data_IF_696778197035
#
_entry.id   IF_696778197035
#
_cell.length_a   1.000
_cell.length_b   1.000
_cell.length_c   1.000
_cell.angle_alpha   90.00
_cell.angle_beta   90.00
_cell.angle_gamma   90.00
#
_symmetry.space_group_name_H-M   'P 1'
#
loop_
_entity.id
_entity.type
_entity.pdbx_description
1 polymer ?
#
# COMPACT_ATOMS: atom_id res chain seq x y z
N UNK A 1 66.34 8.41 5.73
CA UNK A 1 65.98 7.33 5.26
C UNK A 1 66.00 7.59 3.73
N UNK A 2 66.25 6.65 3.27
CA UNK A 2 66.88 6.96 1.80
C UNK A 2 65.84 7.14 0.81
N UNK A 3 65.80 7.76 -0.10
CA UNK A 3 64.63 8.48 -0.96
C UNK A 3 64.74 7.76 -2.36
N UNK A 4 64.50 5.81 -1.81
CA UNK A 4 64.09 5.39 -2.58
C UNK A 4 63.51 5.22 -3.88
N UNK A 5 62.56 5.94 -3.69
CA UNK A 5 61.43 6.67 -4.96
C UNK A 5 62.34 7.31 -6.35
N UNK A 6 63.19 8.28 -5.39
CA UNK A 6 64.06 8.45 -7.03
C UNK A 6 65.40 7.86 -7.90
N UNK A 7 66.07 6.97 -6.61
CA UNK A 7 66.62 5.65 -7.62
C UNK A 7 66.01 4.74 -8.40
N UNK A 8 64.89 4.31 -7.73
CA UNK A 8 63.74 3.50 -8.82
C UNK A 8 63.15 4.00 -9.74
N UNK A 9 62.94 5.43 -9.90
CA UNK A 9 62.35 6.48 -10.81
C UNK A 9 63.85 6.41 -12.31
N UNK A 10 65.00 6.19 -11.34
CA UNK A 10 66.09 6.25 -12.60
C UNK A 10 66.06 4.78 -13.05
N UNK A 11 65.90 4.26 -12.81
CA UNK A 11 65.69 2.85 -13.31
C UNK A 11 64.81 2.56 -14.21
N UNK A 12 63.06 3.09 -13.82
CA UNK A 12 62.46 3.11 -14.83
C UNK A 12 62.23 3.69 -16.18
N UNK A 13 62.53 5.00 -15.81
CA UNK A 13 63.30 5.51 -17.01
C UNK A 13 62.71 5.46 -18.52
N UNK A 14 64.02 4.51 -18.96
CA UNK A 14 63.94 3.76 -20.05
C UNK A 14 62.54 2.81 -20.49
N UNK A 15 61.99 2.60 -19.62
CA UNK A 15 60.88 1.63 -19.94
C UNK A 15 60.01 1.81 -20.64
N UNK A 16 59.66 3.52 -20.12
CA UNK A 16 58.37 4.61 -20.98
C UNK A 16 56.67 3.92 -20.84
N UNK A 17 56.81 3.54 -19.61
CA UNK A 17 55.74 3.03 -18.88
C UNK A 17 54.66 4.15 -18.88
N UNK A 18 52.90 3.65 -18.64
CA UNK A 18 52.41 4.73 -18.70
C UNK A 18 52.38 5.93 -16.87
N UNK A 19 52.30 6.74 -16.69
CA UNK A 19 52.22 7.65 -15.84
C UNK A 19 51.15 6.77 -14.90
N UNK A 20 50.52 6.26 -14.19
CA UNK A 20 49.89 5.67 -13.59
C UNK A 20 50.32 4.10 -13.20
N UNK A 21 50.85 3.74 -14.00
CA UNK A 21 51.55 2.36 -13.93
C UNK A 21 53.08 2.68 -13.02
N UNK A 22 53.55 3.83 -13.58
CA UNK A 22 55.07 4.39 -13.08
C UNK A 22 54.58 4.59 -11.88
N UNK A 23 53.66 5.19 -11.63
CA UNK A 23 53.52 5.56 -9.60
C UNK A 23 53.51 4.33 -8.59
N UNK A 24 52.41 3.92 -9.35
CA UNK A 24 52.04 1.94 -8.91
C UNK A 24 53.13 1.27 -8.61
N UNK A 25 54.05 1.34 -9.61
CA UNK A 25 55.24 0.63 -9.52
C UNK A 25 56.48 0.77 -8.65
N UNK A 26 56.44 2.19 -8.46
CA UNK A 26 57.48 2.99 -8.17
C UNK A 26 57.00 2.69 -6.32
N UNK A 27 55.35 2.94 -5.72
CA UNK A 27 55.14 2.96 -4.66
C UNK A 27 55.89 1.23 -4.28
N UNK A 28 54.85 0.25 -4.49
CA UNK A 28 55.30 -1.02 -4.11
C UNK A 28 56.69 -1.45 -4.46
N UNK A 29 57.75 -0.94 -5.65
CA UNK A 29 59.01 -1.31 -5.08
C UNK A 29 59.64 -0.41 -3.93
N UNK A 30 59.40 1.17 -3.75
CA UNK A 30 59.80 1.81 -2.73
C UNK A 30 59.50 1.17 -1.19
N UNK A 31 58.43 0.40 -1.12
CA UNK A 31 58.08 -0.30 0.05
C UNK A 31 58.79 -1.40 0.19
N UNK A 32 59.14 -1.78 -0.70
CA UNK A 32 59.53 -3.52 -0.41
C UNK A 32 61.25 -3.20 -0.29
N UNK A 33 61.69 -1.88 -0.78
CA UNK A 33 63.24 -1.94 -0.64
C UNK A 33 63.39 -1.04 0.86
N UNK A 34 62.60 -0.39 1.27
CA UNK A 34 62.34 0.35 2.50
C UNK A 34 62.39 -1.18 3.36
N UNK A 35 61.52 -2.14 3.46
CA UNK A 35 61.18 -3.48 4.54
C UNK A 35 62.58 -4.03 4.38
N UNK A 36 63.32 -4.06 2.95
CA UNK A 36 64.39 -4.82 3.19
C UNK A 36 65.72 -3.84 3.64
N UNK A 37 65.57 -2.98 3.78
CA UNK A 37 66.56 -2.50 4.37
C UNK A 37 66.57 -2.05 5.92
N UNK A 38 65.06 -1.72 6.46
CA UNK A 38 65.15 -2.51 8.07
C UNK A 38 65.11 -3.18 8.16
N UNK A 39 65.00 -5.15 7.69
CA UNK A 39 65.77 -6.04 8.11
C UNK A 39 67.25 -6.24 7.95
N UNK A 40 67.64 -5.46 7.36
CA UNK A 40 69.29 -5.62 7.19
C UNK A 40 69.72 -4.73 8.34
N UNK A 41 69.17 -3.95 8.83
CA UNK A 41 69.45 -2.88 9.85
C UNK A 41 69.12 -3.73 10.89
N UNK A 42 67.95 -4.26 11.05
CA UNK A 42 67.77 -5.47 12.53
C UNK A 42 68.54 -6.50 12.39
N UNK A 43 68.86 -6.73 11.59
CA UNK A 43 70.18 -7.83 11.27
C UNK A 43 72.15 -7.35 11.91
N UNK A 44 71.75 -5.99 11.77
CA UNK A 44 72.85 -5.46 12.73
C UNK A 44 73.88 -5.04 11.44
N UNK A 45 73.79 -4.53 10.40
CA UNK A 45 74.36 -4.15 9.21
C UNK A 45 74.62 -2.29 9.82
N UNK A 46 75.39 -1.54 9.74
CA UNK A 46 75.46 -0.05 9.45
C UNK A 46 74.98 0.39 7.88
N UNK A 47 74.24 1.32 8.49
CA UNK A 47 73.21 2.65 7.62
C UNK A 47 74.01 2.36 6.12
N UNK A 48 75.39 2.65 5.95
CA UNK A 48 75.81 2.74 4.21
C UNK A 48 75.99 1.24 3.61
N UNK A 49 76.27 0.17 4.92
CA UNK A 49 76.37 -1.27 4.46
C UNK A 49 75.00 -1.45 3.85
N UNK A 50 73.95 -1.49 4.47
CA UNK A 50 72.53 -1.91 4.36
C UNK A 50 72.09 -0.98 3.15
N UNK A 51 72.39 0.68 2.89
CA UNK A 51 72.08 0.91 1.61
C UNK A 51 72.65 0.40 0.11
N UNK A 52 73.98 0.07 0.50
CA UNK A 52 74.96 -0.73 -0.25
C UNK A 52 74.28 -2.17 -1.10
N UNK A 53 73.80 -2.85 -0.50
CA UNK A 53 72.92 -4.37 -0.27
C UNK A 53 71.48 -3.89 -0.60
N UNK A 54 70.84 -3.30 -0.78
CA UNK A 54 69.70 -2.75 -1.32
C UNK A 54 70.13 -2.57 -2.79
N UNK A 55 70.66 -1.14 -2.73
CA UNK A 55 70.81 -1.03 -4.44
C UNK A 55 71.73 -1.66 -4.76
N UNK A 56 72.56 -3.09 -4.59
CA UNK A 56 72.61 -4.15 -5.21
C UNK A 56 71.78 -4.98 -6.10
N UNK A 57 71.03 -5.38 -4.68
CA UNK A 57 69.66 -6.28 -5.01
C UNK A 57 68.93 -5.51 -6.23
N UNK A 58 68.62 -4.00 -6.08
CA UNK A 58 67.64 -3.52 -7.12
C UNK A 58 68.95 -3.54 -8.77
N UNK A 59 69.69 -3.75 -8.51
CA UNK A 59 71.00 -3.61 -9.66
C UNK A 59 70.67 -5.23 -10.49
N UNK A 60 70.69 -6.43 -9.35
CA UNK A 60 71.02 -7.59 -9.71
C UNK A 60 69.58 -8.37 -10.01
N UNK A 61 68.34 -7.66 -9.99
CA UNK A 61 67.06 -7.92 -10.15
C UNK A 61 67.31 -7.56 -11.84
N UNK A 62 66.95 -8.37 -12.40
CA UNK A 62 66.51 -8.39 -14.17
C UNK A 62 65.37 -8.01 -14.18
N UNK A 63 64.88 -6.45 -13.31
CA UNK A 63 63.48 -6.04 -13.17
C UNK A 63 62.77 -5.57 -14.45
N UNK A 64 63.71 -5.35 -15.68
CA UNK A 64 63.71 -5.02 -16.98
C UNK A 64 63.17 -6.10 -17.72
N UNK A 65 63.71 -7.14 -17.60
CA UNK A 65 63.74 -8.61 -18.31
C UNK A 65 61.76 -9.12 -17.73
N UNK A 66 62.15 -8.82 -15.98
CA UNK A 66 60.44 -9.10 -15.48
C UNK A 66 59.21 -8.25 -16.32
N UNK A 67 59.69 -7.21 -16.39
CA UNK A 67 58.16 -6.34 -16.97
C UNK A 67 58.39 -6.38 -17.50
N UNK A 68 59.43 -6.93 -18.82
CA UNK A 68 59.20 -6.93 -20.15
C UNK A 68 58.52 -8.34 -20.81
N UNK A 69 58.80 -9.04 -19.37
CA UNK A 69 57.92 -10.44 -19.52
C UNK A 69 56.52 -10.26 -19.27
N UNK A 70 56.04 -9.90 -18.20
CA UNK A 70 54.52 -9.49 -17.75
C UNK A 70 54.27 -8.51 -18.87
N UNK A 71 54.99 -7.97 -19.77
CA UNK A 71 54.20 -7.12 -21.05
C UNK A 71 53.37 -7.83 -22.41
N UNK A 72 54.31 -9.44 -21.88
CA UNK A 72 53.97 -10.03 -22.82
C UNK A 72 52.87 -11.65 -22.30
N UNK A 73 52.37 -11.13 -21.35
CA UNK A 73 51.34 -11.98 -20.65
C UNK A 73 49.88 -11.63 -20.43
N UNK A 74 49.94 -10.13 -20.20
CA UNK A 74 48.91 -9.40 -20.45
C UNK A 74 48.19 -8.80 -21.35
N UNK A 75 47.61 -9.98 -22.21
CA UNK A 75 46.63 -9.17 -23.10
C UNK A 75 45.77 -9.17 -22.27
N UNK A 76 45.43 -7.65 -22.12
CA UNK A 76 44.20 -7.20 -21.88
C UNK A 76 43.57 -7.62 -23.30
N UNK A 77 42.74 -9.05 -22.18
CA UNK A 77 41.47 -8.95 -23.76
C UNK A 77 40.41 -7.30 -23.81
N UNK A 78 40.48 -6.77 -24.95
CA UNK A 78 40.02 -5.48 -25.12
C UNK A 78 39.11 -5.30 -24.60
N UNK A 79 38.84 -4.12 -23.27
CA UNK A 79 37.59 -3.82 -22.87
C UNK A 79 36.66 -3.54 -24.87
N UNK A 80 35.44 -4.36 -24.54
CA UNK A 80 34.85 -4.34 -25.52
C UNK A 80 34.82 -3.02 -25.83
N UNK A 81 34.88 -2.28 -26.71
CA UNK A 81 34.18 -0.95 -27.61
C UNK A 81 32.68 -0.64 -27.76
N UNK A 82 32.07 -1.93 -26.58
CA UNK A 82 30.51 -1.67 -26.74
C UNK A 82 29.94 -0.84 -25.22
N UNK A 83 30.47 -0.06 -24.77
CA UNK A 83 29.78 0.72 -23.94
C UNK A 83 29.41 1.89 -24.56
N UNK A 84 29.49 2.40 -25.76
CA UNK A 84 29.22 3.71 -26.67
C UNK A 84 27.87 3.59 -27.56
N UNK A 85 27.64 2.39 -28.06
CA UNK A 85 27.22 1.98 -28.83
C UNK A 85 25.59 1.28 -28.20
N UNK A 86 24.59 2.33 -28.09
CA UNK A 86 23.51 1.75 -28.04
C UNK A 86 22.62 0.86 -28.65
N UNK A 87 22.81 0.17 -29.29
CA UNK A 87 22.57 -0.77 -30.40
C UNK A 87 22.64 -2.38 -29.51
N UNK A 88 23.76 -2.26 -28.63
CA UNK A 88 23.70 -4.28 -28.05
C UNK A 88 23.66 -3.84 -27.03
N UNK A 89 22.47 -3.04 -26.28
CA UNK A 89 22.25 -3.01 -24.67
C UNK A 89 21.40 -4.29 -24.95
N UNK A 90 20.34 -4.44 -26.01
CA UNK A 90 19.58 -5.77 -25.81
C UNK A 90 19.92 -7.04 -26.04
N UNK A 91 20.99 -7.06 -26.78
CA UNK A 91 21.66 -8.27 -26.71
C UNK A 91 22.62 -8.87 -25.73
N UNK A 92 22.95 -7.81 -25.26
CA UNK A 92 23.67 -8.06 -23.62
C UNK A 92 22.67 -8.68 -22.58
N UNK A 93 21.39 -8.02 -22.43
CA UNK A 93 20.68 -7.89 -21.93
C UNK A 93 20.12 -9.50 -21.63
N UNK A 94 19.73 -10.18 -22.86
CA UNK A 94 18.75 -11.06 -23.26
C UNK A 94 20.26 -12.49 -22.65
N UNK A 95 21.09 -12.51 -23.18
CA UNK A 95 22.48 -13.13 -22.98
C UNK A 95 22.44 -13.27 -21.14
N UNK A 96 22.37 -12.07 -20.62
CA UNK A 96 22.53 -12.20 -18.74
C UNK A 96 21.50 -12.74 -18.45
N UNK A 97 19.67 -12.22 -18.53
CA UNK A 97 18.99 -13.04 -18.34
C UNK A 97 18.93 -14.34 -18.37
N UNK A 98 19.55 -14.97 -19.85
CA UNK A 98 19.77 -16.38 -19.98
C UNK A 98 20.41 -16.99 -19.02
N UNK A 99 21.43 -16.42 -18.46
CA UNK A 99 22.70 -17.00 -17.59
C UNK A 99 22.29 -16.72 -16.34
N UNK A 100 21.15 -15.74 -16.04
CA UNK A 100 20.81 -15.85 -14.32
C UNK A 100 19.62 -16.85 -14.19
N UNK A 101 19.22 -17.39 -15.23
CA UNK A 101 17.73 -18.03 -14.78
C UNK A 101 18.41 -19.38 -15.13
N UNK A 102 19.85 -19.93 -15.83
CA UNK A 102 20.36 -20.96 -16.14
C UNK A 102 20.95 -21.15 -14.22
N UNK A 103 21.57 -20.01 -13.95
CA UNK A 103 21.97 -20.20 -12.53
C UNK A 103 20.87 -20.42 -11.34
N UNK A 104 19.57 -19.84 -11.26
CA UNK A 104 18.92 -19.79 -10.73
C UNK A 104 18.17 -21.34 -10.46
N UNK A 105 18.30 -22.04 -11.65
CA UNK A 105 18.01 -23.47 -12.03
C UNK A 105 18.75 -24.26 -11.74
N UNK A 106 20.16 -23.99 -11.45
CA UNK A 106 21.33 -24.96 -10.69
C UNK A 106 21.24 -24.92 -9.33
N UNK A 107 21.13 -23.83 -8.61
CA UNK A 107 20.37 -23.90 -6.66
C UNK A 107 19.00 -23.57 -7.00
N UNK A 108 18.42 -24.44 -6.51
CA UNK A 108 16.99 -24.25 -6.46
C UNK A 108 16.51 -24.41 -5.00
N UNK A 109 17.32 -24.35 -3.99
CA UNK A 109 16.78 -24.26 -3.08
C UNK A 109 17.17 -22.94 -2.51
N UNK A 110 18.57 -22.17 -2.98
CA UNK A 110 18.50 -20.90 -2.52
C UNK A 110 17.59 -19.85 -3.69
N UNK A 111 17.03 -20.41 -5.00
CA UNK A 111 15.88 -19.13 -5.83
C UNK A 111 14.71 -19.92 -5.07
N UNK A 112 14.21 -20.87 -4.82
CA UNK A 112 12.90 -21.06 -3.84
C UNK A 112 12.87 -20.23 -2.13
N UNK A 113 14.26 -20.07 -1.90
CA UNK A 113 14.20 -19.08 -0.36
C UNK A 113 14.41 -17.60 -0.79
N UNK A 114 15.30 -17.09 -1.85
CA UNK A 114 15.23 -15.75 -2.55
C UNK A 114 13.59 -15.39 -3.03
N UNK A 115 12.55 -16.05 -3.67
CA UNK A 115 11.31 -16.25 -4.51
C UNK A 115 10.17 -16.27 -3.29
N UNK A 116 10.63 -17.01 -2.25
CA UNK A 116 9.77 -16.52 -1.02
C UNK A 116 9.78 -15.42 -0.54
N UNK A 117 11.28 -15.06 0.19
CA UNK A 117 11.35 -13.82 0.58
C UNK A 117 10.90 -12.58 -0.07
N UNK A 118 10.95 -12.29 -1.34
CA UNK A 118 10.64 -11.39 -2.25
C UNK A 118 9.43 -11.60 -2.36
N UNK A 119 8.44 -12.54 -2.13
CA UNK A 119 6.84 -13.07 -2.79
C UNK A 119 6.69 -12.44 -1.34
N UNK A 120 7.24 -12.68 -0.16
CA UNK A 120 6.54 -12.41 0.89
C UNK A 120 6.65 -10.90 1.29
N UNK A 121 7.87 -10.39 1.22
CA UNK A 121 7.75 -8.98 0.95
C UNK A 121 7.07 -7.69 0.47
N UNK A 122 7.02 -7.95 -1.05
CA UNK A 122 6.07 -7.34 -2.02
C UNK A 122 4.88 -7.61 -1.49
N UNK A 123 3.91 -8.62 -1.63
CA UNK A 123 2.98 -9.40 -1.08
C UNK A 123 2.54 -8.68 0.45
N UNK A 124 3.24 -8.23 1.46
CA UNK A 124 3.14 -7.78 2.43
C UNK A 124 2.90 -6.09 2.18
N UNK A 125 4.28 -5.75 1.44
CA UNK A 125 3.53 -4.41 0.68
C UNK A 125 2.40 -3.72 0.24
N UNK A 126 2.40 -4.68 -0.64
CA UNK A 126 1.23 -4.16 -1.54
C UNK A 126 -0.39 -4.78 -0.86
N UNK A 127 -0.38 -5.67 0.49
CA UNK A 127 -1.43 -5.58 0.73
C UNK A 127 -1.84 -4.72 1.85
N UNK A 128 -0.67 -3.87 2.12
CA UNK A 128 -0.92 -2.80 3.26
C UNK A 128 -0.65 -1.44 2.47
N UNK A 129 -0.33 -1.43 1.14
CA UNK A 129 -0.78 -0.49 0.29
C UNK A 129 -2.17 -0.68 -0.04
N UNK A 130 -2.58 -1.76 -0.30
CA UNK A 130 -3.99 -1.73 -1.14
C UNK A 130 -5.11 -1.50 0.12
N UNK A 131 -4.82 -1.82 1.45
CA UNK A 131 -5.34 -1.02 2.24
C UNK A 131 -5.04 0.47 2.23
N UNK A 132 -4.13 1.12 2.43
CA UNK A 132 -4.22 2.73 2.83
C UNK A 132 -4.90 3.14 1.42
N UNK A 133 -4.27 2.74 0.41
CA UNK A 133 -5.59 3.11 -0.62
C UNK A 133 -6.70 3.35 -0.63
N UNK A 134 -7.24 1.86 -0.25
CA UNK A 134 -8.54 1.80 -0.08
C UNK A 134 -8.91 3.23 0.89
N UNK A 135 -8.52 3.01 2.04
CA UNK A 135 -8.88 3.87 3.30
C UNK A 135 -8.79 5.23 2.68
N UNK A 136 -7.51 5.98 2.19
CA UNK A 136 -7.35 7.11 1.87
C UNK A 136 -6.58 8.03 0.95
N UNK A 137 -6.81 7.01 -0.54
CA UNK A 137 -6.69 7.60 -1.73
C UNK A 137 -8.08 7.45 -2.43
N UNK A 138 -9.16 5.83 -2.21
CA UNK A 138 -10.11 6.49 -3.08
C UNK A 138 -11.16 6.92 -2.49
N UNK A 139 -11.29 8.30 -2.73
CA UNK A 139 -12.35 9.31 -1.91
C UNK A 139 -13.68 8.42 -1.84
N UNK A 140 -15.12 8.44 -1.12
CA UNK A 140 -16.40 7.78 -1.17
C UNK A 140 -16.87 8.62 -2.44
N UNK A 141 -17.30 7.64 -3.58
CA UNK A 141 -18.02 8.17 -4.60
C UNK A 141 -19.04 9.01 -4.19
N UNK A 142 -18.93 10.24 -3.37
CA UNK A 142 -20.34 10.82 -3.27
C UNK A 142 -20.11 12.12 -3.33
N UNK A 143 -21.11 13.09 -3.34
CA UNK A 143 -21.16 14.72 -3.57
C UNK A 143 -20.43 15.23 -2.51
N UNK A 144 -19.19 16.37 -2.94
CA UNK A 144 -18.58 17.40 -1.86
C UNK A 144 -18.58 16.47 -0.47
N UNK A 145 -17.66 15.59 -1.07
CA UNK A 145 -17.10 14.84 0.61
C UNK A 145 -16.35 15.54 1.84
N UNK A 146 -16.22 16.43 1.07
CA UNK A 146 -15.52 17.27 2.41
C UNK A 146 -16.86 18.31 3.59
N UNK A 147 -18.11 18.31 2.71
CA UNK A 147 -18.97 19.17 3.92
C UNK A 147 -19.36 17.59 4.68
N UNK A 148 -19.39 16.11 4.18
CA UNK A 148 -19.70 15.39 4.96
C UNK A 148 -18.96 14.79 6.50
N UNK A 149 -19.77 14.82 7.42
CA UNK A 149 -19.33 14.79 9.18
C UNK A 149 -20.42 13.31 9.50
N UNK A 150 -19.32 12.67 10.46
CA UNK A 150 -19.80 11.39 10.91
C UNK A 150 -20.63 11.99 12.80
N UNK A 151 -21.96 11.45 12.80
CA UNK A 151 -22.10 12.12 13.83
C UNK A 151 -22.28 10.65 15.08
N UNK A 152 -21.66 10.86 16.00
CA UNK A 152 -21.31 9.54 16.68
C UNK A 152 -21.86 10.18 18.50
N UNK A 153 -21.91 9.33 19.02
CA UNK A 153 -21.96 9.34 20.98
C UNK A 153 -20.45 9.49 21.01
N UNK A 154 -19.88 10.20 21.68
CA UNK A 154 -18.70 10.22 22.29
C UNK A 154 -18.46 9.76 24.22
N UNK A 155 -17.95 8.74 24.70
CA UNK A 155 -18.52 8.45 26.17
C UNK A 155 -17.21 8.89 26.50
N UNK A 156 -16.98 9.79 27.39
CA UNK A 156 -15.57 10.46 27.98
C UNK A 156 -15.21 9.72 29.46
N UNK A 157 -14.70 8.85 29.39
CA UNK A 157 -13.99 7.72 30.60
C UNK A 157 -13.35 8.62 31.34
N UNK A 158 -12.18 9.04 30.90
CA UNK A 158 -11.39 9.73 31.69
C UNK A 158 -10.83 10.93 30.58
N UNK A 159 -10.38 11.75 31.10
CA UNK A 159 -9.72 13.17 30.74
C UNK A 159 -8.07 12.97 29.33
N UNK A 160 -7.68 11.71 30.38
CA UNK A 160 -6.16 10.60 29.64
C UNK A 160 -6.82 9.64 27.95
N UNK A 161 -8.24 9.54 28.29
CA UNK A 161 -8.88 8.09 27.09
C UNK A 161 -8.91 8.72 26.18
N UNK A 162 -8.52 7.81 24.79
CA UNK A 162 -8.75 7.84 23.68
C UNK A 162 -10.89 8.29 23.55
N UNK A 163 -11.33 9.14 23.41
CA UNK A 163 -12.92 9.45 23.32
C UNK A 163 -13.35 7.29 22.03
N UNK A 164 -14.19 6.95 23.03
CA UNK A 164 -14.78 6.43 22.52
C UNK A 164 -16.15 6.43 21.70
N UNK A 165 -15.88 6.48 20.41
CA UNK A 165 -17.14 6.60 19.72
C UNK A 165 -17.91 5.59 19.62
N UNK A 166 -19.38 5.46 19.96
CA UNK A 166 -20.25 4.85 19.73
C UNK A 166 -21.55 5.23 18.78
N UNK A 167 -22.35 4.27 18.13
CA UNK A 167 -23.51 4.66 17.16
C UNK A 167 -24.19 5.06 18.34
N UNK A 168 -25.57 5.54 17.73
CA UNK A 168 -26.65 6.31 17.96
C UNK A 168 -27.66 5.41 17.86
N UNK A 169 -28.85 5.97 19.09
CA UNK A 169 -29.84 5.37 19.13
C UNK A 169 -31.15 6.01 18.01
N UNK A 170 -31.48 5.18 17.43
CA UNK A 170 -32.55 5.92 16.54
C UNK A 170 -33.46 7.11 17.22
N UNK A 171 -33.54 7.01 18.42
CA UNK A 171 -34.32 8.28 18.98
C UNK A 171 -33.58 9.84 19.02
N UNK A 172 -32.43 9.29 19.33
CA UNK A 172 -31.13 10.49 19.39
C UNK A 172 -30.81 11.02 18.25
N UNK A 173 -30.60 10.00 16.80
CA UNK A 173 -30.74 10.55 15.71
C UNK A 173 -31.75 11.03 15.42
N UNK A 174 -32.81 10.99 15.63
CA UNK A 174 -33.91 11.66 15.55
C UNK A 174 -34.29 13.04 16.03
N UNK A 175 -33.91 13.24 17.48
CA UNK A 175 -33.50 14.89 18.15
C UNK A 175 -32.55 15.35 17.37
N UNK A 176 -31.17 14.84 17.06
CA UNK A 176 -30.01 15.11 16.50
C UNK A 176 -30.88 16.18 15.03
N UNK A 177 -31.68 15.03 14.30
CA UNK A 177 -32.16 15.79 12.92
C UNK A 177 -33.47 17.21 13.28
N UNK A 178 -33.64 16.95 14.11
CA UNK A 178 -34.57 17.77 14.48
C UNK A 178 -34.38 19.26 15.23
N UNK A 179 -33.60 18.97 15.94
CA UNK A 179 -32.78 19.92 16.38
C UNK A 179 -31.40 20.71 16.50
N UNK A 180 -30.75 20.09 15.62
CA UNK A 180 -29.97 20.78 14.93
C UNK A 180 -29.54 21.79 13.88
N UNK A 181 -28.88 22.71 13.72
CA UNK A 181 -28.78 24.15 13.23
C UNK A 181 -27.17 23.75 12.32
N UNK A 182 -26.32 22.96 12.61
CA UNK A 182 -25.11 22.73 11.82
C UNK A 182 -25.22 22.22 10.46
N UNK A 183 -26.19 21.14 10.51
CA UNK A 183 -26.79 20.18 9.27
C UNK A 183 -27.75 20.66 8.51
N UNK A 184 -27.58 20.81 7.35
CA UNK A 184 -28.36 20.74 6.01
C UNK A 184 -29.25 19.38 5.89
N UNK A 185 -28.58 18.36 5.86
CA UNK A 185 -29.11 17.10 5.99
C UNK A 185 -27.97 15.98 7.07
N UNK A 186 -28.64 15.38 8.17
CA UNK A 186 -28.51 14.12 8.93
C UNK A 186 -29.15 13.06 8.53
N UNK A 187 -28.37 12.20 8.22
CA UNK A 187 -28.90 10.30 8.12
C UNK A 187 -28.29 9.62 9.10
N UNK A 188 -28.67 8.65 8.76
CA UNK A 188 -28.53 7.63 9.75
C UNK A 188 -28.37 6.17 8.85
N UNK A 189 -27.17 4.95 9.54
CA UNK A 189 -26.43 4.00 9.17
C UNK A 189 -26.19 3.06 9.95
N UNK A 190 -26.55 1.48 9.81
CA UNK A 190 -26.54 0.91 10.71
C UNK A 190 -24.98 0.12 10.30
N UNK A 191 -24.36 -0.65 10.91
CA UNK A 191 -23.09 -1.16 10.35
C UNK A 191 -24.06 -2.30 9.86
N UNK A 192 -23.10 -2.99 8.15
CA UNK A 192 -23.73 -4.00 7.46
C UNK A 192 -23.50 -5.37 8.17
N UNK A 193 -25.01 -5.95 8.37
CA UNK A 193 -25.28 -7.65 9.23
C UNK A 193 -25.98 -8.39 7.95
N UNK A 194 -25.43 -9.45 8.23
CA UNK A 194 -25.64 -10.93 7.38
C UNK A 194 -27.13 -11.22 7.41
N UNK A 195 -27.56 -10.88 6.55
CA UNK A 195 -29.22 -11.30 6.42
C UNK A 195 -29.33 -12.84 5.47
N UNK A 196 -30.27 -13.48 5.63
CA UNK A 196 -30.77 -14.77 4.28
C UNK A 196 -31.41 -14.17 3.35
N UNK A 197 -30.93 -13.88 2.25
CA UNK A 197 -31.83 -13.88 1.19
C UNK A 197 -32.34 -15.02 0.46
N UNK A 198 -33.30 -15.20 0.07
CA UNK A 198 -34.03 -16.27 -1.09
C UNK A 198 -34.50 -15.51 -1.87
N UNK A 199 -34.27 -16.01 -3.11
CA UNK A 199 -34.80 -15.78 -4.60
C UNK A 199 -35.22 -16.69 -5.35
N UNK A 200 -36.57 -17.30 -5.08
CA UNK A 200 -36.99 -18.82 -5.52
C UNK A 200 -36.38 -19.57 -4.90
N UNK A 201 -35.77 -20.81 -5.13
CA UNK A 201 -35.68 -21.97 -4.35
C UNK A 201 -33.99 -21.94 -3.44
N UNK A 202 -33.30 -21.23 -3.92
CA UNK A 202 -32.30 -20.80 -3.62
C UNK A 202 -32.24 -19.78 -2.34
N UNK A 203 -31.11 -20.25 -1.30
CA UNK A 203 -30.89 -19.80 -0.08
C UNK A 203 -29.70 -18.76 -0.27
N UNK A 204 -29.21 -17.60 -0.14
CA UNK A 204 -27.61 -17.19 -0.33
C UNK A 204 -27.50 -16.48 1.04
N UNK A 205 -26.70 -16.10 1.58
CA UNK A 205 -26.31 -15.07 2.55
C UNK A 205 -25.60 -14.01 1.46
N UNK A 206 -26.30 -12.62 2.38
CA UNK A 206 -25.98 -11.39 1.94
C UNK A 206 -26.15 -10.76 2.77
N UNK A 207 -25.12 -9.19 2.83
CA UNK A 207 -24.94 -8.24 3.54
C UNK A 207 -25.81 -7.06 3.12
N UNK A 208 -26.54 -6.58 4.75
CA UNK A 208 -27.67 -5.27 4.34
C UNK A 208 -27.15 -4.11 5.71
N UNK A 209 -27.31 -3.03 5.12
CA UNK A 209 -27.01 -2.17 5.96
C UNK A 209 -28.56 -1.58 5.96
N UNK A 210 -29.22 -0.80 6.92
CA UNK A 210 -30.18 -0.72 7.54
C UNK A 210 -29.92 1.14 7.49
N UNK A 211 -30.92 1.80 6.47
CA UNK A 211 -30.30 3.35 6.53
C UNK A 211 -31.42 4.39 6.46
N UNK A 212 -31.71 5.72 6.84
CA UNK A 212 -32.70 6.38 7.23
C UNK A 212 -33.05 6.73 5.49
N UNK A 213 -34.30 7.09 5.32
CA UNK A 213 -34.95 7.64 4.01
C UNK A 213 -34.12 8.37 3.28
N UNK A 214 -33.63 9.48 3.68
CA UNK A 214 -32.85 10.55 3.21
C UNK A 214 -31.42 9.92 3.01
N UNK A 215 -31.20 9.01 3.37
CA UNK A 215 -29.61 8.46 3.39
C UNK A 215 -28.72 8.69 2.08
N UNK A 216 -29.40 8.27 1.35
CA UNK A 216 -28.60 8.74 -0.52
C UNK A 216 -28.78 9.74 -0.87
N UNK A 217 -29.61 10.88 -0.45
CA UNK A 217 -30.04 12.03 -0.61
C UNK A 217 -28.67 12.72 0.00
N UNK A 218 -28.64 12.76 1.13
CA UNK A 218 -27.55 13.20 2.51
C UNK A 218 -26.16 13.22 1.41
N UNK A 219 -26.19 11.98 1.16
CA UNK A 219 -24.49 11.69 -0.12
C UNK A 219 -24.91 12.13 -1.27
N UNK A 220 -25.61 12.70 -1.70
CA UNK A 220 -25.69 12.93 -2.39
C UNK A 220 -25.45 12.49 -3.69
N UNK A 221 -26.05 10.90 -3.49
CA UNK A 221 -26.13 9.57 -4.54
C UNK A 221 -27.11 9.55 -5.75
N UNK A 222 -26.41 9.61 -6.94
CA UNK A 222 -28.10 8.95 -7.99
C UNK A 222 -28.34 7.63 -7.98
N UNK A 223 -29.12 6.64 -8.34
CA UNK A 223 -29.03 5.16 -8.58
C UNK A 223 -28.83 5.13 -9.71
N UNK A 224 -28.49 3.78 -10.09
CA UNK A 224 -27.91 3.46 -11.54
C UNK A 224 -29.32 3.15 -12.11
N UNK A 225 -29.55 2.66 -11.64
CA UNK A 225 -31.26 2.32 -12.04
C UNK A 225 -32.73 2.35 -11.11
N UNK A 226 -33.56 2.52 -10.95
CA UNK A 226 -35.13 3.00 -10.73
C UNK A 226 -34.86 3.57 -9.47
N UNK A 227 -35.25 4.05 -8.70
CA UNK A 227 -34.87 5.24 -7.32
C UNK A 227 -34.52 4.84 -6.15
N UNK A 228 -34.42 5.53 -5.28
CA UNK A 228 -33.92 5.42 -3.95
C UNK A 228 -35.09 5.10 -3.01
N UNK A 229 -35.41 5.43 -1.53
CA UNK A 229 -36.59 5.35 -0.66
C UNK A 229 -37.23 6.94 -0.89
N UNK A 230 -38.24 6.88 -0.62
CA UNK A 230 -39.37 7.65 -0.90
C UNK A 230 -39.36 8.16 1.01
N UNK A 231 -39.86 9.83 1.30
CA UNK A 231 -39.98 10.18 2.53
C UNK A 231 -40.86 9.07 3.47
N UNK A 232 -42.09 8.89 2.60
CA UNK A 232 -42.98 7.65 2.82
C UNK A 232 -42.88 6.68 3.59
N UNK A 233 -42.13 5.96 2.91
CA UNK A 233 -41.09 4.39 2.57
C UNK A 233 -40.66 4.52 3.99
N UNK A 234 -40.20 5.63 5.00
CA UNK A 234 -39.20 5.47 5.67
C UNK A 234 -40.48 6.48 6.94
N UNK A 235 -41.58 6.33 7.35
CA UNK A 235 -42.06 7.22 8.10
C UNK A 235 -43.00 6.21 8.81
N UNK A 236 -43.20 4.89 8.63
CA UNK A 236 -44.06 3.99 9.76
C UNK A 236 -43.09 2.64 9.62
N UNK A 237 -42.66 2.25 10.95
CA UNK A 237 -42.56 1.23 11.23
C UNK A 237 -43.17 -0.22 10.78
N UNK A 238 -42.25 -1.20 9.80
CA UNK A 238 -42.94 -2.31 9.20
C UNK A 238 -43.82 -2.00 7.89
N UNK A 239 -43.87 -0.74 7.54
CA UNK A 239 -44.88 -0.53 6.95
C UNK A 239 -44.64 -0.48 5.12
N UNK A 240 -43.22 -0.32 4.77
CA UNK A 240 -42.83 -0.51 3.52
C UNK A 240 -41.65 -1.17 3.37
N UNK A 241 -42.06 -2.84 2.84
CA UNK A 241 -40.69 -3.46 2.77
C UNK A 241 -40.04 -3.40 1.13
N UNK A 242 -39.23 -2.17 1.16
CA UNK A 242 -38.36 -2.45 -0.15
C UNK A 242 -36.62 -2.26 0.16
N UNK A 243 -35.94 -2.28 -1.09
CA UNK A 243 -34.68 -2.46 -0.66
C UNK A 243 -34.08 -1.84 -1.87
N UNK A 244 -32.99 -1.47 -2.11
CA UNK A 244 -32.01 -0.69 -2.62
C UNK A 244 -30.76 -2.10 -2.60
N UNK A 245 -30.41 -2.24 -4.68
CA UNK A 245 -29.51 -3.31 -4.35
C UNK A 245 -28.46 -2.57 -4.67
N UNK A 246 -27.17 -3.15 -4.48
CA UNK A 246 -25.57 -2.68 -4.61
C UNK A 246 -25.51 -3.22 -6.01
N UNK A 247 -24.42 -2.42 -7.16
CA UNK A 247 -24.11 -2.18 -7.96
C UNK A 247 -22.91 -4.13 -8.11
N UNK A 248 -22.21 -4.33 -7.71
CA UNK A 248 -21.81 -5.51 -7.57
C UNK A 248 -22.63 -6.71 -7.12
N UNK A 249 -23.71 -6.49 -6.22
CA UNK A 249 -24.88 -7.65 -5.99
C UNK A 249 -25.62 -7.83 -6.87
N UNK A 250 -25.72 -6.62 -7.43
CA UNK A 250 -27.03 -6.44 -9.04
C UNK A 250 -26.46 -7.57 -10.23
N UNK A 251 -25.01 -7.15 -10.32
CA UNK A 251 -23.98 -7.56 -10.95
C UNK A 251 -23.49 -9.16 -10.85
N UNK A 252 -23.52 -9.76 -9.78
CA UNK A 252 -23.05 -11.19 -9.39
C UNK A 252 -23.82 -11.60 -9.07
N UNK A 253 -24.97 -11.24 -8.42
CA UNK A 253 -26.22 -12.43 -7.86
C UNK A 253 -26.97 -12.22 -8.66
N UNK A 254 -27.62 -11.44 -9.29
CA UNK A 254 -28.44 -11.06 -10.50
C UNK A 254 -28.00 -11.06 -12.15
N UNK A 255 -27.15 -11.30 -12.12
CA UNK A 255 -26.62 -11.28 -13.90
C UNK A 255 -26.43 -10.09 -14.25
N UNK A 256 -26.93 -8.41 -13.64
CA UNK A 256 -27.42 -7.87 -14.15
C UNK A 256 -28.55 -7.71 -15.18
N UNK A 257 -29.31 -8.18 -14.74
CA UNK A 257 -30.43 -8.07 -15.14
C UNK A 257 -31.41 -6.94 -15.42
N UNK A 258 -31.33 -6.58 -16.35
CA UNK A 258 -32.59 -5.03 -16.74
C UNK A 258 -33.56 -5.37 -15.99
N UNK A 259 -34.32 -5.97 -16.10
CA UNK A 259 -35.84 -6.18 -15.34
C UNK A 259 -35.86 -6.34 -13.80
N UNK A 260 -34.54 -6.28 -13.17
CA UNK A 260 -34.91 -6.30 -11.79
C UNK A 260 -35.61 -5.59 -10.72
N UNK A 261 -36.07 -4.32 -11.40
CA UNK A 261 -37.05 -3.53 -10.41
C UNK A 261 -38.40 -4.14 -10.58
N UNK A 262 -38.71 -4.24 -9.36
CA UNK A 262 -40.44 -4.65 -9.27
C UNK A 262 -40.24 -6.20 -8.60
N UNK A 263 -38.90 -6.88 -8.69
CA UNK A 263 -38.72 -8.37 -8.66
C UNK A 263 -38.63 -8.64 -6.83
N UNK A 264 -39.65 -9.42 -6.63
CA UNK A 264 -39.61 -9.70 -5.20
C UNK A 264 -38.55 -10.47 -4.27
N UNK A 265 -37.38 -10.13 -3.32
CA UNK A 265 -37.08 -10.84 -2.77
C UNK A 265 -37.34 -10.93 -1.80
N UNK A 266 -36.59 -12.28 -0.46
CA UNK A 266 -37.19 -12.39 0.48
C UNK A 266 -35.73 -12.69 0.97
N UNK A 267 -35.81 -11.32 2.55
CA UNK A 267 -34.96 -11.29 3.39
C UNK A 267 -35.41 -11.43 4.98
N UNK A 268 -34.62 -12.77 5.52
CA UNK A 268 -35.45 -13.75 7.06
C UNK A 268 -36.92 -13.99 6.27
N UNK A 269 -37.15 -14.45 5.68
CA UNK A 269 -38.66 -14.90 5.55
C UNK A 269 -39.04 -13.66 5.02
N UNK A 270 -39.23 -12.45 4.92
CA UNK A 270 -40.04 -11.50 4.63
C UNK A 270 -39.94 -10.70 3.17
N UNK A 271 -40.72 -10.63 2.47
CA UNK A 271 -41.11 -9.92 1.14
C UNK A 271 -40.19 -8.81 1.42
N UNK A 272 -39.59 -8.46 0.42
CA UNK A 272 -39.22 -7.07 0.07
C UNK A 272 -39.12 -6.92 -1.68
N UNK A 273 -39.46 -5.70 -2.09
CA UNK A 273 -39.29 -5.10 -3.59
C UNK A 273 -38.34 -4.14 -3.83
N UNK A 274 -37.60 -4.90 -4.73
CA UNK A 274 -36.62 -4.01 -5.39
C UNK A 274 -36.67 -2.89 -6.04
N UNK A 275 -36.15 -1.94 -5.70
CA UNK A 275 -36.78 -0.47 -6.23
C UNK A 275 -36.11 0.14 -6.84
N UNK A 276 -34.58 -0.37 -6.54
CA UNK A 276 -33.36 0.55 -7.42
C UNK A 276 -32.15 0.24 -7.07
N UNK A 277 -30.99 0.49 -7.68
CA UNK A 277 -29.51 -0.53 -8.21
C UNK A 277 -29.03 0.79 -7.46
N UNK A 278 -27.97 0.47 -6.90
CA UNK A 278 -27.14 1.56 -6.44
C UNK A 278 -25.97 1.85 -8.09
N UNK A 279 -25.40 3.05 -7.93
CA UNK A 279 -24.24 3.43 -8.58
C UNK A 279 -23.03 2.62 -9.05
N UNK A 280 -22.11 2.20 -9.85
CA UNK A 280 -21.21 1.47 -10.12
C UNK A 280 -19.86 2.41 -9.10
N UNK A 281 -19.49 1.63 -8.42
CA UNK A 281 -18.35 1.85 -7.43
C UNK A 281 -19.00 2.22 -5.94
N UNK A 282 -20.34 2.74 -5.66
CA UNK A 282 -20.93 2.90 -4.36
C UNK A 282 -20.82 1.62 -3.56
N UNK A 283 -20.28 1.94 -2.25
CA UNK A 283 -20.30 0.57 -1.24
C UNK A 283 -20.64 1.08 0.26
N UNK A 284 -21.57 2.07 0.21
CA UNK A 284 -21.73 3.33 1.78
C UNK A 284 -20.74 3.91 2.00
N UNK A 285 -21.06 4.26 3.13
CA UNK A 285 -20.16 4.97 3.81
C UNK A 285 -19.09 4.13 4.05
N UNK A 286 -18.87 2.82 4.34
CA UNK A 286 -18.14 1.52 4.93
C UNK A 286 -17.32 1.33 4.23
N UNK A 287 -16.43 1.80 4.23
CA UNK A 287 -15.02 1.53 3.27
C UNK A 287 -14.90 -0.21 2.91
N UNK A 288 -14.71 -0.46 3.96
CA UNK A 288 -14.09 -1.89 4.42
C UNK A 288 -14.98 -3.06 3.51
N UNK A 289 -16.79 -3.30 4.04
CA UNK A 289 -17.31 -3.88 4.26
C UNK A 289 -18.81 -3.17 3.42
N UNK A 290 -19.02 -3.16 2.18
CA UNK A 290 -19.67 -2.61 1.15
C UNK A 290 -21.24 -3.60 1.40
N UNK A 291 -22.18 -3.08 1.69
CA UNK A 291 -23.52 -4.37 1.54
C UNK A 291 -23.80 -4.40 0.04
N UNK A 292 -24.42 -5.46 0.45
CA UNK A 292 -25.25 -6.16 -0.98
C UNK A 292 -26.41 -5.51 -1.53
N UNK A 293 -27.32 -4.74 0.18
CA UNK A 293 -28.65 -4.32 -0.12
C UNK A 293 -28.40 -3.14 1.19
N UNK A 294 -29.28 -2.02 0.77
CA UNK A 294 -29.74 -1.21 1.69
C UNK A 294 -31.48 -1.56 1.70
N UNK A 295 -31.43 -1.11 3.14
CA UNK A 295 -32.92 -1.32 4.02
C UNK A 295 -33.57 -0.80 4.47
N UNK A 296 -34.56 0.22 4.37
CA UNK A 296 -34.90 1.67 4.91
C UNK A 296 -35.17 1.45 6.42
N UNK A 297 -35.02 1.78 7.07
CA UNK A 297 -34.87 2.22 9.09
C UNK A 297 -36.08 1.82 9.40
N UNK A 298 -37.38 2.33 8.60
CA UNK A 298 -38.46 1.04 9.88
C UNK A 298 -38.80 -0.01 9.55
N UNK A 299 -37.84 -0.28 8.38
CA UNK A 299 -37.93 -2.05 8.56
C UNK A 299 -37.17 -2.59 9.28
N UNK A 300 -36.60 -2.08 10.12
CA UNK A 300 -35.23 -2.73 11.01
C UNK A 300 -35.72 -3.52 12.18
N UNK A 301 -36.56 -3.34 12.82
CA UNK A 301 -37.39 -4.17 13.95
C UNK A 301 -37.62 -6.23 13.10
N UNK A 302 -37.59 -5.95 11.33
CA UNK A 302 -37.62 -6.83 11.08
C UNK A 302 -36.25 -7.89 10.36
N UNK A 303 -35.65 -7.01 10.17
CA UNK A 303 -34.25 -7.55 9.87
C UNK A 303 -32.99 -7.51 10.92
N UNK A 304 -32.95 -6.60 11.66
CA UNK A 304 -31.87 -6.16 13.17
C UNK A 304 -32.01 -7.93 13.75
N UNK A 305 -30.96 -8.30 14.31
CA UNK A 305 -30.81 -9.24 15.34
C UNK A 305 -31.59 -9.29 16.25
N UNK A 306 -32.06 -10.04 16.77
CA UNK A 306 -33.35 -10.05 18.56
C UNK A 306 -32.92 -9.21 19.51
N UNK A 307 -31.64 -9.21 19.68
CA UNK A 307 -31.01 -7.83 20.56
C UNK A 307 -31.27 -6.62 20.26
N UNK A 308 -31.62 -6.16 19.13
CA UNK A 308 -31.06 -4.91 18.46
C UNK A 308 -32.93 -4.81 17.93
N UNK A 309 -34.25 -5.64 17.98
CA UNK A 309 -35.24 -5.40 17.50
C UNK A 309 -35.61 -3.93 18.53
N UNK A 310 -35.71 -3.63 19.12
CA UNK A 310 -36.35 -2.39 19.46
C UNK A 310 -35.45 -0.97 19.00
N UNK A 311 -34.53 -1.13 18.30
CA UNK A 311 -34.15 0.17 18.05
C UNK A 311 -34.55 1.38 17.35
N UNK A 312 -35.74 1.05 17.44
CA UNK A 312 -36.65 2.29 16.57
C UNK A 312 -37.37 3.02 17.98
N UNK A 313 -37.38 2.11 18.94
CA UNK A 313 -38.24 2.73 20.69
C UNK A 313 -37.46 2.29 21.64
N UNK A 314 -36.38 2.47 21.45
CA UNK A 314 -35.05 2.00 22.76
C UNK A 314 -34.01 2.69 22.87
N UNK A 315 -33.48 4.28 23.69
CA UNK A 315 -32.81 4.51 23.47
C UNK A 315 -31.10 4.11 23.92
N UNK A 316 -31.29 3.13 24.50
CA UNK A 316 -30.30 2.04 24.95
C UNK A 316 -30.47 1.13 23.78
N UNK A 317 -30.70 0.99 22.76
CA UNK A 317 -29.76 0.48 21.74
C UNK A 317 -29.48 1.07 20.54
N UNK A 318 -27.91 1.22 20.79
CA UNK A 318 -27.45 1.90 19.91
C UNK A 318 -26.99 1.22 18.63
N UNK A 319 -27.73 1.54 17.66
CA UNK A 319 -27.66 0.76 16.27
C UNK A 319 -27.07 1.83 14.87
N UNK A 320 -27.36 3.08 15.31
CA UNK A 320 -27.28 3.97 14.00
C UNK A 320 -25.61 4.86 14.11
N UNK A 321 -24.96 4.84 12.94
CA UNK A 321 -23.99 6.22 13.25
C UNK A 321 -24.58 6.61 12.68
N UNK A 322 -24.40 8.43 12.78
CA UNK A 322 -25.16 9.81 11.87
C UNK A 322 -24.00 10.02 10.40
N UNK A 323 -24.59 10.12 8.91
CA UNK A 323 -23.57 10.70 8.72
C UNK A 323 -24.53 12.29 8.43
N UNK A 324 -24.25 13.10 8.04
CA UNK A 324 -24.42 14.79 7.85
C UNK A 324 -23.94 15.60 6.92
N UNK A 325 -24.51 16.44 6.33
CA UNK A 325 -24.08 17.32 5.72
C UNK A 325 -24.32 18.52 6.11
N UNK A 326 -22.65 19.04 6.28
CA UNK A 326 -22.87 20.46 6.94
C UNK A 326 -23.44 21.45 6.06
N UNK A 327 -24.20 22.66 6.67
CA UNK A 327 -25.07 23.64 6.11
C UNK A 327 -23.22 24.57 5.52
N UNK A 328 -23.49 25.50 4.52
CA UNK A 328 -22.06 26.11 4.27
C UNK A 328 -21.51 27.16 4.75
N UNK A 329 -20.60 27.18 4.73
CA UNK A 329 -19.77 28.18 5.98
C UNK A 329 -19.54 27.49 7.65
N UNK A 330 -19.85 26.55 7.65
CA UNK A 330 -20.33 25.70 9.07
C UNK A 330 -19.28 24.45 8.91
N UNK A 331 -18.03 25.48 10.17
CA UNK A 331 -17.02 24.32 10.55
C UNK A 331 -17.52 23.37 11.46
N UNK A 332 -16.57 21.79 11.51
CA UNK A 332 -16.69 20.41 11.81
C UNK A 332 -16.68 21.04 13.48
N UNK A 333 -16.27 21.54 14.15
CA UNK A 333 -16.28 22.55 15.37
C UNK A 333 -17.50 23.41 15.85
N UNK A 334 -17.95 23.65 15.22
CA UNK A 334 -19.03 24.47 15.12
C UNK A 334 -20.43 23.29 14.91
N UNK A 335 -20.71 22.49 14.58
CA UNK A 335 -21.29 21.39 14.31
C UNK A 335 -21.02 20.30 15.30
N UNK A 336 -19.80 20.62 15.52
CA UNK A 336 -19.78 19.53 17.45
C UNK A 336 -20.29 20.37 18.63
N UNK A 337 -20.20 21.35 18.37
CA UNK A 337 -20.85 21.88 19.39
C UNK A 337 -22.51 22.01 19.26
N UNK A 338 -22.97 21.76 18.11
CA UNK A 338 -24.45 22.25 18.21
C UNK A 338 -25.02 20.77 18.62
N UNK A 339 -24.75 19.37 18.42
CA UNK A 339 -25.13 18.01 18.67
C UNK A 339 -24.41 17.93 20.41
#
# INVERSE_FOLDING_TARGET
>A
MPEWKQEIRKQLAPLNLSPTRDEEIIEELSEHLENLYEEIIAQGATSEKAYGEVLSSLNQSDLQAELRATKRTVTLDPIPDGLLNSGHFFTGLKQDLRYAARMLRKTPGFTAVAILTLALGIGANTAVFTIVNTFLLNPLPVEDASQLAAANTAQAKKASEPLDFRPLSFLNLKDYREKNHAFSSLAGYSSPMALTMSAGAESQRVFAEVVTGNYFDTLGIRPRMGRFFLPDEDARPGASPVVVVGYAAWQGRFGGASDILGRTIKLNNIAFTIIGVAPQGFKGINAIFGPDLWVPSMMAEQVLPAQQRNALRDRAVLTFTGAGRLRSGVSLSQAQADL
#
